data_IF_046270226221
#
_entry.id   IF_046270226221
#
_cell.length_a   1.000
_cell.length_b   1.000
_cell.length_c   1.000
_cell.angle_alpha   90.00
_cell.angle_beta   90.00
_cell.angle_gamma   90.00
#
_symmetry.space_group_name_H-M   'P 1'
#
loop_
_entity.id
_entity.type
_entity.pdbx_description
1 polymer ?
#
# COMPACT_ATOMS: atom_id res chain seq x y z
N UNK A 1 -23.97 3.23 1.43
CA UNK A 1 -23.37 3.63 2.86
C UNK A 1 -23.16 2.73 3.88
N UNK A 2 -22.27 3.22 4.56
CA UNK A 2 -21.74 2.27 5.50
C UNK A 2 -22.49 2.87 7.08
N UNK A 3 -22.57 1.19 7.64
CA UNK A 3 -23.52 1.81 8.93
C UNK A 3 -22.51 2.89 10.24
N UNK A 4 -23.98 3.19 11.12
CA UNK A 4 -23.02 4.68 11.97
C UNK A 4 -22.34 3.40 12.67
N UNK A 5 -22.45 2.13 13.29
CA UNK A 5 -21.90 1.45 14.34
C UNK A 5 -20.00 1.47 13.41
N UNK A 6 -20.41 1.26 11.96
CA UNK A 6 -18.72 1.43 10.88
C UNK A 6 -17.95 2.41 11.39
N UNK A 7 -18.68 3.04 11.46
CA UNK A 7 -18.11 5.03 11.44
C UNK A 7 -17.62 4.99 12.59
N UNK A 8 -18.35 4.58 13.37
CA UNK A 8 -17.78 4.32 14.78
C UNK A 8 -16.26 4.21 15.64
N UNK A 9 -16.46 2.50 14.58
CA UNK A 9 -15.20 1.70 14.78
C UNK A 9 -13.85 2.79 14.12
N UNK A 10 -14.60 2.97 12.89
CA UNK A 10 -13.37 3.87 12.45
C UNK A 10 -12.61 4.73 13.13
N UNK A 11 -13.77 5.72 13.55
CA UNK A 11 -13.22 6.91 14.12
C UNK A 11 -12.60 6.43 15.75
N UNK A 12 -13.10 5.60 16.19
CA UNK A 12 -12.55 4.95 17.41
C UNK A 12 -10.82 4.51 16.75
N UNK A 13 -10.59 3.99 16.17
CA UNK A 13 -9.35 3.27 15.65
C UNK A 13 -8.91 4.54 15.12
N UNK A 14 -9.07 5.42 14.28
CA UNK A 14 -8.12 6.86 14.01
C UNK A 14 -7.82 7.95 15.12
N UNK A 15 -8.90 7.71 16.23
CA UNK A 15 -8.43 8.59 17.42
C UNK A 15 -7.36 7.87 18.30
N UNK A 16 -7.34 6.62 18.38
CA UNK A 16 -6.21 5.61 19.03
C UNK A 16 -5.02 5.50 18.12
N UNK A 17 -5.20 5.83 16.77
CA UNK A 17 -4.22 5.46 15.64
C UNK A 17 -3.05 7.02 16.36
N UNK A 18 -4.17 8.22 16.00
CA UNK A 18 -3.37 9.72 16.43
C UNK A 18 -2.68 9.86 17.91
N UNK A 19 -3.42 9.48 18.37
CA UNK A 19 -2.90 9.39 20.32
C UNK A 19 -1.79 8.48 20.38
N UNK A 20 -1.56 7.22 19.91
CA UNK A 20 -0.57 6.20 19.94
C UNK A 20 0.82 7.27 18.80
N UNK A 21 0.35 7.99 17.91
CA UNK A 21 2.22 8.83 17.59
C UNK A 21 2.30 10.28 18.74
N UNK A 22 1.13 10.70 18.86
CA UNK A 22 1.37 11.63 19.95
C UNK A 22 1.76 11.29 21.06
N UNK A 23 1.74 10.55 21.97
CA UNK A 23 2.15 9.61 23.06
C UNK A 23 3.95 9.37 22.82
N UNK A 24 4.27 9.07 21.20
CA UNK A 24 4.94 8.59 21.42
C UNK A 24 6.36 10.19 21.23
N UNK A 25 5.75 11.16 20.44
CA UNK A 25 6.67 12.45 20.26
C UNK A 25 6.21 13.59 20.84
N UNK A 26 5.07 13.01 22.57
CA UNK A 26 5.06 14.17 23.30
C UNK A 26 6.37 14.82 24.16
N UNK A 27 7.50 13.74 24.53
CA UNK A 27 8.13 13.51 25.23
C UNK A 27 9.59 14.31 24.67
N UNK A 28 10.29 15.54 25.55
CA UNK A 28 11.47 16.09 25.16
C UNK A 28 11.37 16.77 26.22
N UNK A 29 12.85 16.61 26.95
CA UNK A 29 13.48 17.65 27.86
C UNK A 29 14.02 18.62 28.02
N UNK A 30 14.42 19.03 26.39
CA UNK A 30 14.74 20.41 25.89
C UNK A 30 13.64 21.37 25.36
N UNK A 31 13.82 22.47 26.01
CA UNK A 31 12.33 23.93 25.11
C UNK A 31 12.88 23.66 23.74
N UNK A 32 11.42 23.65 23.34
CA UNK A 32 11.58 23.95 21.48
C UNK A 32 12.57 24.66 20.51
N UNK A 33 12.88 25.33 21.25
CA UNK A 33 13.56 26.89 20.94
C UNK A 33 15.34 26.50 21.07
N UNK A 34 15.47 25.46 22.07
CA UNK A 34 16.92 24.78 22.16
C UNK A 34 17.46 24.23 20.98
N UNK A 35 18.92 23.90 20.91
CA UNK A 35 19.36 22.82 19.47
C UNK A 35 19.65 21.63 20.53
N UNK A 36 19.37 20.66 19.74
CA UNK A 36 19.66 19.31 20.71
C UNK A 36 21.01 19.07 20.51
N UNK A 37 21.59 18.17 20.99
CA UNK A 37 23.22 18.03 21.24
C UNK A 37 23.48 16.75 20.38
N UNK A 38 24.03 17.19 19.80
CA UNK A 38 24.71 16.19 17.94
C UNK A 38 25.24 14.70 19.52
N UNK A 39 24.49 13.99 18.57
CA UNK A 39 24.90 12.52 19.15
C UNK A 39 25.78 12.01 17.81
N UNK A 40 26.44 11.11 19.10
CA UNK A 40 27.95 10.41 18.48
C UNK A 40 27.25 9.28 17.73
N UNK A 41 26.46 8.26 18.47
CA UNK A 41 26.15 6.92 18.12
C UNK A 41 24.88 6.62 18.37
N UNK A 42 24.11 5.96 17.33
CA UNK A 42 22.73 5.60 17.28
C UNK A 42 22.62 3.84 17.22
N UNK A 43 21.97 2.92 18.05
CA UNK A 43 22.08 1.70 17.32
C UNK A 43 20.74 1.69 17.10
N UNK A 44 19.68 2.75 16.34
CA UNK A 44 18.19 2.72 15.34
C UNK A 44 18.57 3.53 14.08
N UNK A 45 20.65 3.53 14.04
CA UNK A 45 20.46 4.89 12.96
C UNK A 45 19.43 6.60 12.61
N UNK A 46 19.78 6.66 14.38
CA UNK A 46 18.78 7.99 13.92
C UNK A 46 19.00 9.46 14.06
N UNK A 47 20.28 9.42 13.83
CA UNK A 47 21.28 10.46 14.15
C UNK A 47 21.16 11.27 12.82
N UNK A 48 21.30 12.78 13.07
CA UNK A 48 20.71 13.68 11.98
C UNK A 48 21.78 14.47 12.32
N UNK A 49 23.13 14.68 12.11
CA UNK A 49 24.16 15.53 12.11
C UNK A 49 23.82 17.15 11.77
N UNK A 50 23.39 17.09 10.49
CA UNK A 50 23.02 18.09 9.92
C UNK A 50 22.12 19.04 9.88
N UNK A 51 20.64 18.03 10.54
CA UNK A 51 19.58 18.74 10.73
C UNK A 51 19.66 18.94 12.14
N UNK A 52 20.32 18.27 13.32
CA UNK A 52 20.39 18.41 14.61
C UNK A 52 21.49 19.80 14.34
N UNK A 53 22.11 20.05 13.79
CA UNK A 53 22.91 21.40 14.02
C UNK A 53 22.62 22.82 13.36
N UNK A 54 21.27 22.72 12.61
CA UNK A 54 20.71 23.65 11.89
C UNK A 54 19.18 24.03 12.37
N UNK A 55 18.67 23.05 12.99
CA UNK A 55 16.88 22.97 13.68
C UNK A 55 16.49 22.98 14.73
N UNK A 56 16.18 23.79 15.41
CA UNK A 56 15.66 23.46 17.07
C UNK A 56 14.92 22.30 17.50
N UNK A 57 15.32 21.66 18.75
CA UNK A 57 14.47 20.33 18.67
C UNK A 57 12.93 20.66 18.76
N UNK A 58 12.21 21.77 18.62
CA UNK A 58 10.94 21.57 18.73
C UNK A 58 10.99 21.33 16.98
N UNK A 59 11.37 21.80 16.01
CA UNK A 59 11.27 21.23 14.63
C UNK A 59 11.50 20.15 14.24
N UNK A 60 12.79 19.16 15.05
CA UNK A 60 13.02 18.30 14.92
C UNK A 60 12.13 17.09 15.40
N UNK A 61 11.75 17.32 16.41
CA UNK A 61 10.13 16.63 16.85
C UNK A 61 8.94 16.89 16.16
N UNK A 62 8.63 17.74 15.12
CA UNK A 62 7.65 17.58 14.61
C UNK A 62 8.05 16.76 13.30
N UNK A 63 9.24 16.95 12.53
CA UNK A 63 9.71 15.94 11.47
C UNK A 63 9.42 14.69 12.00
N UNK A 64 9.95 14.16 13.11
CA UNK A 64 9.84 12.94 13.50
C UNK A 64 8.34 12.61 13.74
N UNK A 65 7.36 13.46 14.03
CA UNK A 65 6.30 13.41 13.87
C UNK A 65 5.63 12.64 13.02
N UNK A 66 5.43 14.04 12.22
CA UNK A 66 5.04 13.63 10.31
C UNK A 66 5.84 12.43 9.78
N UNK A 67 7.03 12.05 10.23
CA UNK A 67 7.41 10.67 9.03
C UNK A 67 6.76 9.67 10.14
N UNK A 68 6.71 9.39 11.35
CA UNK A 68 6.43 8.49 11.98
C UNK A 68 4.91 8.51 11.38
N UNK A 69 4.21 9.70 11.58
CA UNK A 69 2.56 9.86 10.91
C UNK A 69 2.50 9.07 9.59
N UNK A 70 3.04 9.71 8.75
CA UNK A 70 3.20 8.99 7.07
C UNK A 70 3.14 8.04 6.95
N UNK A 71 4.86 7.27 7.34
CA UNK A 71 4.81 5.92 7.19
C UNK A 71 4.30 5.33 7.92
N UNK A 72 2.99 5.13 9.19
CA UNK A 72 2.29 4.62 9.60
C UNK A 72 0.55 4.57 8.83
N UNK A 73 0.69 5.97 8.52
CA UNK A 73 -0.56 6.57 7.46
C UNK A 73 -1.33 5.36 6.47
N UNK A 74 -0.37 4.45 6.07
CA UNK A 74 -0.64 3.22 4.98
C UNK A 74 -1.38 2.26 5.41
N UNK A 75 -1.11 1.59 6.60
CA UNK A 75 -1.60 0.61 7.42
C UNK A 75 -2.99 0.69 7.87
N UNK A 76 -2.95 2.67 8.14
CA UNK A 76 -4.64 3.25 8.77
C UNK A 76 -5.34 3.43 7.51
N UNK A 77 -4.73 3.13 6.10
CA UNK A 77 -5.73 3.07 5.29
C UNK A 77 -6.22 1.66 4.88
N UNK A 78 -5.22 0.56 4.93
CA UNK A 78 -5.93 -0.60 4.55
C UNK A 78 -7.02 -1.56 5.94
N UNK A 79 -6.67 -1.10 6.87
CA UNK A 79 -7.85 -1.11 8.18
C UNK A 79 -8.86 -0.61 8.42
N UNK A 80 -8.80 0.69 7.68
CA UNK A 80 -10.23 1.58 7.47
C UNK A 80 -11.04 0.70 6.34
N UNK A 81 -9.65 0.16 4.94
CA UNK A 81 -10.79 -0.13 4.27
C UNK A 81 -11.05 -1.53 4.55
N UNK A 82 -10.76 -2.23 5.08
CA UNK A 82 -11.11 -3.41 5.83
C UNK A 82 -12.14 -3.70 6.39
N UNK A 83 -12.39 -2.47 7.39
CA UNK A 83 -13.99 -2.13 7.91
C UNK A 83 -15.14 -1.89 6.88
N UNK A 84 -14.58 -1.13 6.74
CA UNK A 84 -15.78 -0.81 5.08
C UNK A 84 -16.06 -2.36 4.57
N UNK A 85 -15.20 -2.49 3.90
CA UNK A 85 -15.28 -4.09 3.18
C UNK A 85 -16.11 -4.95 3.96
N UNK A 86 -16.03 -5.10 5.30
CA UNK A 86 -16.57 -6.35 6.11
C UNK A 86 -18.21 -5.49 6.46
N UNK A 87 -18.37 -4.43 6.81
CA UNK A 87 -19.71 -4.21 6.63
C UNK A 87 -20.65 -3.91 5.11
N UNK A 88 -20.01 -4.19 4.27
CA UNK A 88 -20.47 -3.99 3.07
C UNK A 88 -20.54 -5.48 2.33
N UNK A 89 -19.82 -6.52 2.96
CA UNK A 89 -19.22 -7.56 1.83
C UNK A 89 -19.15 -8.73 3.30
N UNK A 90 -18.79 -8.71 4.17
CA UNK A 90 -19.25 -9.56 5.40
C UNK A 90 -17.55 -10.23 5.60
N UNK A 91 -16.67 -10.47 4.50
CA UNK A 91 -15.60 -11.11 4.60
C UNK A 91 -14.47 -10.08 4.05
N UNK A 92 -13.51 -9.78 4.67
CA UNK A 92 -12.42 -9.02 4.58
C UNK A 92 -10.96 -9.39 5.06
N UNK A 93 -9.80 -9.33 4.74
CA UNK A 93 -8.94 -9.64 6.04
C UNK A 93 -7.64 -8.62 4.95
N UNK A 94 -7.06 -7.73 5.80
CA UNK A 94 -5.60 -7.33 5.62
C UNK A 94 -4.38 -8.28 5.05
N UNK A 95 -3.21 -8.08 4.20
CA UNK A 95 -2.23 -8.85 4.76
C UNK A 95 -2.27 -10.57 4.08
N UNK A 96 -3.42 -10.26 3.28
CA UNK A 96 -3.81 -11.81 2.63
C UNK A 96 -2.46 -12.07 1.34
N UNK A 97 -1.81 -13.21 2.34
CA UNK A 97 -1.19 -14.16 1.63
C UNK A 97 -1.69 -15.24 0.71
N UNK A 98 -1.08 -15.61 -0.81
CA UNK A 98 -1.93 -15.67 -1.94
C UNK A 98 -0.87 -16.63 -2.29
N UNK A 99 -0.44 -18.53 -2.12
CA UNK A 99 0.32 -19.01 -2.10
C UNK A 99 -0.39 -20.25 -3.38
N UNK A 100 0.35 -20.39 -4.29
CA UNK A 100 0.45 -21.31 -5.35
C UNK A 100 1.06 -21.75 -6.44
N UNK A 101 0.64 -22.93 -6.96
CA UNK A 101 1.79 -23.46 -8.67
C UNK A 101 1.80 -22.09 -9.42
N UNK A 102 2.56 -21.39 -9.82
CA UNK A 102 2.17 -20.46 -11.26
C UNK A 102 3.19 -21.52 -12.07
N UNK A 103 2.93 -21.56 -13.42
CA UNK A 103 4.25 -21.65 -14.43
C UNK A 103 5.20 -20.89 -14.49
N UNK A 104 6.11 -21.35 -14.94
CA UNK A 104 7.37 -20.76 -14.53
C UNK A 104 7.46 -19.72 -16.26
N UNK A 105 6.91 -19.90 -17.29
CA UNK A 105 6.75 -19.23 -18.19
C UNK A 105 6.16 -17.75 -17.89
N UNK A 106 5.08 -18.29 -17.47
CA UNK A 106 4.47 -17.18 -16.94
C UNK A 106 4.71 -15.59 -15.47
N UNK A 107 5.53 -16.68 -14.96
CA UNK A 107 6.52 -15.68 -14.09
C UNK A 107 7.35 -14.68 -14.91
N UNK A 108 8.41 -15.98 -16.13
CA UNK A 108 9.37 -14.96 -17.11
C UNK A 108 8.54 -13.95 -18.23
N UNK A 109 7.50 -13.90 -18.03
CA UNK A 109 6.44 -12.94 -18.81
C UNK A 109 6.27 -12.40 -18.20
N UNK A 110 5.49 -12.14 -17.17
CA UNK A 110 5.64 -10.92 -15.68
C UNK A 110 6.70 -10.09 -15.86
N UNK A 111 7.68 -10.47 -15.71
CA UNK A 111 8.83 -10.08 -15.45
C UNK A 111 9.62 -9.36 -16.94
N UNK A 112 9.61 -9.99 -17.78
CA UNK A 112 9.68 -9.56 -19.56
C UNK A 112 9.27 -8.65 -19.67
N UNK A 113 7.31 -8.64 -19.18
CA UNK A 113 6.85 -7.32 -19.23
C UNK A 113 6.95 -6.07 -18.62
N UNK A 114 7.21 -6.42 -17.49
CA UNK A 114 7.84 -5.07 -16.49
C UNK A 114 8.85 -4.60 -16.71
N UNK A 115 10.12 -4.90 -17.36
CA UNK A 115 11.54 -4.67 -17.38
C UNK A 115 10.95 -4.05 -18.59
N UNK A 116 10.29 -4.12 -19.39
CA UNK A 116 10.10 -3.85 -20.98
C UNK A 116 9.51 -2.47 -20.65
N UNK A 117 8.82 -2.28 -20.13
CA UNK A 117 7.66 -1.13 -19.39
C UNK A 117 8.65 -0.19 -18.92
N UNK A 118 10.02 -0.52 -17.83
CA UNK A 118 10.72 0.07 -17.29
C UNK A 118 11.43 0.72 -18.04
N UNK A 119 12.46 -0.31 -18.61
CA UNK A 119 13.35 -0.08 -19.74
C UNK A 119 13.18 1.11 -21.23
N UNK A 120 12.10 0.51 -21.78
CA UNK A 120 11.36 1.16 -23.09
C UNK A 120 10.26 1.76 -23.37
N UNK A 121 9.42 1.88 -21.74
CA UNK A 121 8.33 2.88 -22.25
C UNK A 121 6.87 2.20 -22.88
N UNK A 122 6.77 0.64 -22.71
CA UNK A 122 5.90 0.15 -23.33
C UNK A 122 4.92 -0.22 -22.38
N UNK A 123 3.28 0.43 -23.47
CA UNK A 123 2.34 -0.22 -22.86
C UNK A 123 1.68 -0.84 -23.20
N UNK A 124 0.61 -1.26 -21.88
CA UNK A 124 -0.22 -2.47 -22.06
C UNK A 124 -1.58 -2.24 -21.44
N UNK A 125 -2.79 -3.55 -22.05
CA UNK A 125 -3.64 -3.26 -21.59
C UNK A 125 -3.37 -4.29 -20.14
N UNK A 126 -3.86 -4.20 -18.83
CA UNK A 126 -3.77 -4.92 -18.12
C UNK A 126 -4.72 -6.28 -18.08
N UNK A 127 -6.03 -6.19 -18.66
CA UNK A 127 -7.04 -6.91 -19.17
C UNK A 127 -6.09 -8.28 -19.57
N UNK A 128 -5.46 -7.73 -20.92
CA UNK A 128 -4.62 -8.67 -21.91
C UNK A 128 -3.71 -9.35 -21.32
N UNK A 129 -3.36 -8.80 -20.37
CA UNK A 129 -1.36 -9.31 -19.86
C UNK A 129 -1.92 -10.61 -18.67
N UNK A 130 -3.47 -10.08 -17.66
CA UNK A 130 -3.94 -11.09 -17.33
C UNK A 130 -4.74 -12.91 -18.39
N UNK A 131 -5.38 -12.44 -19.14
CA UNK A 131 -5.25 -13.32 -20.04
C UNK A 131 -4.77 -14.03 -21.01
N UNK A 132 -3.36 -13.06 -21.21
CA UNK A 132 -1.88 -14.23 -21.30
C UNK A 132 -1.73 -15.30 -20.73
N UNK A 133 -1.69 -14.21 -19.45
CA UNK A 133 -1.15 -15.19 -18.39
C UNK A 133 -1.79 -16.73 -18.06
N UNK A 134 -3.21 -16.08 -17.95
CA UNK A 134 -4.32 -17.55 -18.04
C UNK A 134 -3.51 -18.95 -18.92
N UNK A 135 -3.53 -18.62 -19.94
CA UNK A 135 -2.89 -19.32 -21.03
C UNK A 135 -1.60 -19.90 -20.87
N UNK A 136 -0.66 -19.54 -20.32
CA UNK A 136 0.52 -20.09 -20.25
C UNK A 136 0.40 -21.66 -19.45
N UNK A 137 1.26 -22.67 -19.88
CA UNK A 137 1.24 -24.24 -19.23
C UNK A 137 2.81 -24.84 -18.90
N UNK A 138 3.46 -25.68 -18.49
CA UNK A 138 4.42 -26.44 -18.51
C UNK A 138 4.68 -26.33 -16.90
N UNK A 139 6.15 -26.35 -16.86
CA UNK A 139 6.68 -26.74 -15.34
C UNK A 139 6.20 -25.42 -14.55
N UNK A 140 5.86 -25.85 -13.18
CA UNK A 140 5.11 -24.74 -12.24
C UNK A 140 6.48 -24.34 -10.85
N UNK A 141 6.47 -24.01 -10.24
CA UNK A 141 7.22 -23.13 -9.16
C UNK A 141 5.88 -22.87 -8.94
N UNK A 142 6.40 -23.11 -6.51
CA UNK A 142 5.63 -22.20 -5.91
C UNK A 142 5.57 -21.01 -5.54
N UNK A 143 4.81 -20.23 -5.57
CA UNK A 143 4.97 -18.85 -5.22
C UNK A 143 3.66 -17.85 -4.46
N UNK A 144 4.16 -17.21 -3.59
CA UNK A 144 3.72 -16.47 -2.57
C UNK A 144 3.44 -14.77 -3.36
N UNK A 145 2.16 -14.18 -3.27
CA UNK A 145 2.00 -12.79 -3.18
C UNK A 145 1.11 -12.47 -2.27
N UNK A 146 1.22 -11.46 -1.24
CA UNK A 146 0.62 -10.90 -0.29
C UNK A 146 -0.51 -9.57 -0.95
N UNK A 147 -1.58 -9.73 -0.49
CA UNK A 147 -2.46 -8.32 -1.18
C UNK A 147 -2.85 -7.53 0.13
N UNK A 148 -2.30 -5.93 0.34
CA UNK A 148 -2.75 -4.90 1.18
C UNK A 148 -4.22 -5.40 1.87
N UNK A 149 -5.39 -5.98 1.05
CA UNK A 149 -6.25 -6.12 1.39
C UNK A 149 -7.01 -7.21 0.33
N UNK A 150 -7.77 -7.59 1.08
CA UNK A 150 -8.52 -9.20 0.45
C UNK A 150 -9.93 -8.59 0.69
N UNK A 151 -10.89 -9.06 0.34
CA UNK A 151 -12.51 -9.26 0.01
C UNK A 151 -12.98 -9.80 -0.64
N UNK A 152 -14.13 -10.73 -0.08
CA UNK A 152 -15.18 -12.08 -0.83
C UNK A 152 -16.39 -11.25 -0.82
N UNK A 153 -16.88 -11.26 -1.98
CA UNK A 153 -18.19 -10.16 -1.93
C UNK A 153 -19.55 -11.25 -1.48
N UNK A 154 -20.71 -10.88 -1.08
CA UNK A 154 -21.29 -11.43 -0.74
C UNK A 154 -22.10 -12.74 -1.78
N UNK A 155 -21.41 -12.29 -3.20
CA UNK A 155 -21.81 -13.06 -4.31
C UNK A 155 -20.48 -14.03 -4.75
N UNK A 156 -19.89 -14.17 -3.97
CA UNK A 156 -18.66 -14.89 -3.75
C UNK A 156 -17.21 -14.28 -4.47
N UNK A 157 -17.69 -13.38 -4.94
CA UNK A 157 -16.23 -12.97 -5.83
C UNK A 157 -15.35 -12.45 -4.98
N UNK A 158 -14.04 -12.63 -5.62
CA UNK A 158 -12.17 -12.34 -4.44
C UNK A 158 -11.93 -11.22 -5.16
N UNK A 159 -11.72 -10.24 -4.50
CA UNK A 159 -10.76 -9.08 -4.83
C UNK A 159 -9.71 -8.90 -3.84
N UNK A 160 -8.82 -8.74 -4.77
CA UNK A 160 -7.27 -8.32 -4.31
C UNK A 160 -7.02 -6.80 -4.25
N UNK A 161 -6.77 -6.11 -3.10
CA UNK A 161 -6.16 -4.80 -3.73
C UNK A 161 -4.73 -4.71 -3.16
N UNK A 162 -3.97 -4.15 -3.57
CA UNK A 162 -3.20 -3.17 -3.65
C UNK A 162 -2.71 -1.51 -3.49
N UNK A 163 -2.87 -1.09 -1.87
CA UNK A 163 -2.90 0.48 -1.56
C UNK A 163 -2.08 1.18 -1.68
N UNK A 164 -2.16 1.90 -2.38
CA UNK A 164 -0.86 3.13 -2.58
C UNK A 164 -1.57 4.95 -1.64
N UNK A 165 -0.67 5.52 -1.81
CA UNK A 165 -0.56 6.89 -1.42
C UNK A 165 -1.48 7.34 -3.01
N UNK A 166 -2.21 8.78 -2.84
CA UNK A 166 -2.57 9.08 -4.13
C UNK A 166 -2.27 9.70 -5.47
N UNK A 167 -0.85 9.51 -5.05
CA UNK A 167 0.44 10.00 -6.35
C UNK A 167 1.13 9.05 -6.31
N UNK A 168 1.37 7.61 -6.86
CA UNK A 168 2.59 6.96 -6.28
C UNK A 168 3.42 7.02 -7.67
N UNK A 169 4.59 6.58 -7.25
CA UNK A 169 5.58 6.78 -8.26
C UNK A 169 6.24 5.53 -9.57
N UNK A 170 6.65 5.65 -9.88
CA UNK A 170 6.92 5.03 -11.47
C UNK A 170 7.45 3.67 -11.25
N UNK A 171 8.26 3.39 -10.13
CA UNK A 171 8.40 1.94 -8.74
C UNK A 171 7.31 1.12 -8.20
N UNK A 172 7.00 2.30 -7.69
CA UNK A 172 5.63 1.68 -6.96
C UNK A 172 4.10 0.94 -7.91
N UNK A 173 4.29 1.80 -8.90
CA UNK A 173 3.47 1.08 -9.90
C UNK A 173 3.97 -0.46 -10.85
N UNK A 174 5.19 -0.27 -10.97
CA UNK A 174 5.66 -1.48 -11.38
C UNK A 174 5.49 -2.83 -10.72
N UNK A 175 6.24 -2.11 -9.09
CA UNK A 175 5.80 -3.29 -7.66
C UNK A 175 4.46 -4.12 -7.84
N UNK A 176 3.45 -2.50 -7.57
CA UNK A 176 2.09 -3.36 -7.17
C UNK A 176 1.50 -3.71 -8.63
N UNK A 177 2.10 -3.13 -9.79
CA UNK A 177 1.21 -4.33 -10.91
C UNK A 177 2.05 -5.81 -10.71
N UNK A 178 3.22 -6.16 -10.23
CA UNK A 178 4.10 -7.38 -10.45
C UNK A 178 2.83 -8.17 -9.22
N UNK A 179 2.85 -7.54 -8.44
CA UNK A 179 2.09 -8.45 -7.45
C UNK A 179 0.77 -8.81 -7.89
N UNK A 180 -0.01 -7.68 -8.17
CA UNK A 180 -1.42 -8.09 -8.80
C UNK A 180 -1.31 -9.36 -9.93
N UNK A 181 -0.64 -9.30 -10.81
CA UNK A 181 -0.36 -9.90 -12.15
C UNK A 181 0.45 -11.53 -11.56
N UNK A 182 1.27 -11.67 -10.16
CA UNK A 182 1.30 -12.71 -9.44
C UNK A 182 0.19 -12.98 -9.20
N UNK A 183 -0.97 -12.34 -8.27
CA UNK A 183 -2.12 -13.09 -7.91
C UNK A 183 -2.95 -13.80 -8.78
N UNK A 184 -3.18 -13.24 -9.43
CA UNK A 184 -3.71 -13.74 -11.09
C UNK A 184 -2.93 -15.13 -11.51
N UNK A 185 -1.67 -14.74 -11.98
CA UNK A 185 -1.37 -16.31 -11.96
C UNK A 185 -1.49 -17.29 -11.22
N UNK A 186 -1.32 -17.21 -10.08
CA UNK A 186 -1.40 -17.98 -8.87
C UNK A 186 -3.23 -18.59 -8.95
N UNK A 187 -4.06 -17.88 -8.82
CA UNK A 187 -5.49 -17.98 -8.77
C UNK A 187 -6.10 -18.34 -10.05
N UNK A 188 -5.62 -17.76 -11.43
CA UNK A 188 -6.23 -18.19 -12.47
C UNK A 188 -7.76 -18.64 -13.12
N UNK A 189 -8.38 -17.56 -11.58
CA UNK A 189 -10.18 -17.82 -11.45
C UNK A 189 -10.89 -17.14 -12.03
N UNK A 190 -10.27 -16.42 -13.12
CA UNK A 190 -11.47 -15.61 -14.20
C UNK A 190 -12.71 -15.81 -14.32
N UNK A 191 -13.69 -15.71 -14.24
CA UNK A 191 -14.15 -13.78 -13.45
C UNK A 191 -14.55 -13.63 -12.55
N UNK A 192 -13.99 -14.92 -11.39
CA UNK A 192 -14.30 -15.09 -10.01
C UNK A 192 -13.43 -14.05 -8.79
N UNK A 193 -12.12 -13.92 -9.75
CA UNK A 193 -10.43 -13.28 -9.20
C UNK A 193 -10.54 -11.98 -9.82
N UNK A 194 -10.43 -10.85 -8.81
CA UNK A 194 -10.15 -9.69 -9.65
C UNK A 194 -9.21 -9.41 -8.64
N UNK A 195 -8.32 -8.27 -9.10
CA UNK A 195 -7.26 -7.63 -8.85
C UNK A 195 -7.42 -5.82 -8.87
N UNK A 196 -6.80 -5.26 -8.07
CA UNK A 196 -7.22 -4.20 -8.09
C UNK A 196 -5.81 -2.96 -7.52
N UNK A 197 -5.53 -1.81 -8.23
CA UNK A 197 -4.76 -1.13 -7.92
C UNK A 197 -5.47 0.09 -7.04
N UNK A 198 -5.64 0.41 -6.05
CA UNK A 198 -6.32 1.62 -5.35
C UNK A 198 -5.28 2.19 -4.61
N UNK A 199 -5.85 3.61 -4.81
CA UNK A 199 -5.53 5.21 -4.04
C UNK A 199 -6.29 5.26 -2.80
N UNK A 200 -5.70 5.56 -2.14
CA UNK A 200 -6.40 5.52 -0.63
C UNK A 200 -7.13 6.59 -0.89
N UNK A 201 -7.42 8.03 -1.55
CA UNK A 201 -8.29 8.94 -1.73
C UNK A 201 -7.80 9.80 -3.42
N UNK A 202 -8.58 10.65 -3.79
CA UNK A 202 -8.37 11.29 -5.04
C UNK A 202 -7.68 12.62 -4.46
N UNK A 203 -7.10 13.26 -4.70
CA UNK A 203 -6.09 14.39 -4.40
C UNK A 203 -6.60 15.42 -5.52
N UNK A 204 -7.29 15.10 -6.13
CA UNK A 204 -7.98 16.22 -7.38
C UNK A 204 -9.64 16.45 -6.92
N UNK A 205 -10.32 15.86 -5.92
CA UNK A 205 -11.41 15.78 -5.54
C UNK A 205 -12.20 15.14 -5.71
N UNK A 206 -13.40 14.94 -5.54
CA UNK A 206 -14.46 13.70 -4.85
C UNK A 206 -14.98 12.75 -6.22
N UNK A 207 -14.30 13.66 -7.46
CA UNK A 207 -15.18 12.58 -8.73
C UNK A 207 -13.91 12.21 -9.44
N UNK A 208 -13.57 10.63 -9.87
CA UNK A 208 -12.65 9.93 -10.37
C UNK A 208 -12.38 10.54 -12.04
N UNK A 209 -13.05 11.36 -12.04
CA UNK A 209 -13.18 11.98 -13.23
C UNK A 209 -11.59 13.18 -13.32
N UNK A 210 -11.64 13.79 -12.16
CA UNK A 210 -10.65 14.60 -11.47
C UNK A 210 -9.11 14.12 -11.36
N UNK A 211 -8.74 12.56 -11.80
CA UNK A 211 -8.06 11.73 -11.06
C UNK A 211 -7.11 11.90 -12.81
N UNK A 212 -6.44 12.64 -12.80
CA UNK A 212 -5.36 12.96 -13.85
C UNK A 212 -3.97 12.59 -13.59
N UNK A 213 -3.29 11.62 -12.20
CA UNK A 213 -1.99 11.68 -12.29
C UNK A 213 -1.28 10.88 -13.40
N UNK A 214 -0.56 11.01 -14.20
CA UNK A 214 0.95 10.24 -14.95
C UNK A 214 1.49 10.23 -14.71
N UNK A 215 2.71 9.45 -14.73
CA UNK A 215 3.77 9.16 -14.56
C UNK A 215 4.52 10.31 -15.76
N UNK A 216 4.40 11.53 -16.41
CA UNK A 216 5.13 11.95 -17.00
C UNK A 216 6.52 12.29 -16.41
#
# INVERSE_FOLDING_TARGET
MIKPATREKIKGYLEGFIQGIVNEHKTGTLKPTDIRPTATVSEDGNIKPFHEALLPDGILRINEFERSFSTRLGTTFEETAKLIALDVHGTAARSKAVTGKVPKSALAFIEKTLNSTDKKGIRWNYTDLVSKIAKFKGPKSERTSVADLFVRTKFGMEMYFEIKSPKPNKGQCLEVTERLLKIQAIQRARPKVRTYFAMAYNPYGDNRKYYKHSFT
#
